data_IF_829555422839
#
_entry.id   IF_829555422839
#
_cell.length_a   1.000
_cell.length_b   1.000
_cell.length_c   1.000
_cell.angle_alpha   90.00
_cell.angle_beta   90.00
_cell.angle_gamma   90.00
#
_symmetry.space_group_name_H-M   'P 1'
#
loop_
_entity.id
_entity.type
_entity.pdbx_description
1 polymer ?
#
# COMPACT_ATOMS: atom_id res chain seq x y z
N UNK A 1 11.79 25.28 14.07
CA UNK A 1 13.10 24.81 14.27
C UNK A 1 12.33 23.59 14.70
N UNK A 2 12.27 23.58 15.80
CA UNK A 2 11.30 22.38 16.61
C UNK A 2 10.63 21.89 16.11
N UNK A 3 9.29 22.74 14.69
CA UNK A 3 8.60 21.59 14.45
C UNK A 3 9.13 20.99 12.63
N UNK A 4 10.19 20.93 12.64
CA UNK A 4 10.89 19.83 11.07
C UNK A 4 10.37 18.87 11.51
N UNK A 5 10.45 18.30 12.92
CA UNK A 5 10.19 16.87 13.03
C UNK A 5 8.78 16.70 13.48
N UNK A 6 8.44 17.59 14.84
CA UNK A 6 7.06 17.32 15.25
C UNK A 6 5.71 17.41 14.31
N UNK A 7 6.02 18.32 13.06
CA UNK A 7 5.01 18.88 12.35
C UNK A 7 4.38 17.82 12.00
N UNK A 8 5.11 17.10 10.83
CA UNK A 8 4.55 16.19 10.03
C UNK A 8 4.30 15.58 10.72
N UNK A 9 4.63 14.77 12.06
CA UNK A 9 4.49 14.08 12.25
C UNK A 9 2.87 14.39 13.39
N UNK A 10 2.87 15.49 13.14
CA UNK A 10 1.20 15.94 13.66
C UNK A 10 0.22 16.18 12.77
N UNK A 11 0.88 16.02 11.43
CA UNK A 11 0.24 16.11 10.59
C UNK A 11 -0.62 14.21 10.47
N UNK A 12 0.24 14.04 10.69
CA UNK A 12 0.00 12.24 10.29
C UNK A 12 -0.79 11.95 11.25
N UNK A 13 -0.81 12.20 12.58
CA UNK A 13 -1.57 11.82 13.65
C UNK A 13 -2.91 12.38 13.18
N UNK A 14 -2.83 13.89 12.73
CA UNK A 14 -4.56 14.21 12.59
C UNK A 14 -5.18 13.66 11.57
N UNK A 15 -4.23 13.12 10.36
CA UNK A 15 -4.98 12.64 9.45
C UNK A 15 -5.34 11.26 9.84
N UNK A 16 -4.35 10.19 10.28
CA UNK A 16 -5.00 8.53 11.08
C UNK A 16 -6.38 9.23 11.98
N UNK A 17 -6.38 10.21 12.85
CA UNK A 17 -7.72 10.29 13.90
C UNK A 17 -9.03 10.69 12.73
N UNK A 18 -8.80 11.44 11.76
CA UNK A 18 -9.58 11.61 10.79
C UNK A 18 -9.81 10.42 10.13
N UNK A 19 -9.19 10.00 9.58
CA UNK A 19 -9.65 8.83 8.88
C UNK A 19 -10.47 7.41 10.08
N UNK A 20 -10.14 7.55 10.78
CA UNK A 20 -10.95 6.52 12.09
C UNK A 20 -12.19 7.24 12.15
N UNK A 21 -12.61 8.55 11.71
CA UNK A 21 -13.61 9.19 11.92
C UNK A 21 -14.34 9.24 10.82
N UNK A 22 -13.82 8.12 9.25
CA UNK A 22 -14.52 8.36 7.94
C UNK A 22 -14.69 9.80 7.58
N UNK A 23 -13.95 11.08 7.94
CA UNK A 23 -13.90 12.59 7.49
C UNK A 23 -12.69 12.27 6.36
N UNK A 24 -13.11 11.43 5.68
CA UNK A 24 -11.90 11.55 4.37
C UNK A 24 -11.33 12.88 3.88
N UNK A 25 -11.98 14.04 3.49
CA UNK A 25 -11.46 14.37 2.51
C UNK A 25 -10.84 15.46 3.40
N UNK A 26 -11.21 15.59 4.60
CA UNK A 26 -10.53 16.38 5.98
C UNK A 26 -8.64 15.88 6.21
N UNK A 27 -9.23 14.70 6.12
CA UNK A 27 -7.47 13.65 6.24
C UNK A 27 -6.85 13.95 5.47
N UNK A 28 -7.46 13.68 3.90
CA UNK A 28 -6.61 13.73 2.69
C UNK A 28 -5.48 14.84 2.71
N UNK A 29 -6.72 16.35 2.98
CA UNK A 29 -6.02 17.78 3.20
C UNK A 29 -4.62 17.74 4.20
N UNK A 30 -4.63 16.54 5.34
CA UNK A 30 -3.43 16.68 6.21
C UNK A 30 -2.62 16.22 5.19
N UNK A 31 -2.86 14.81 4.96
CA UNK A 31 -1.71 14.37 4.12
C UNK A 31 -1.21 14.84 2.95
N UNK A 32 -2.01 15.51 2.22
CA UNK A 32 -1.36 16.25 1.32
C UNK A 32 -0.63 17.62 1.31
N UNK A 33 -0.81 18.24 2.88
CA UNK A 33 0.08 19.50 3.21
C UNK A 33 1.41 18.77 3.65
N UNK A 34 1.07 17.63 4.26
CA UNK A 34 2.63 16.98 4.44
C UNK A 34 3.30 16.39 3.42
N UNK A 35 3.03 15.85 2.78
CA UNK A 35 4.05 15.32 1.28
C UNK A 35 4.34 17.03 0.20
N UNK A 36 3.23 17.65 0.68
CA UNK A 36 3.63 19.20 -0.03
C UNK A 36 4.80 20.27 0.53
N UNK A 37 4.54 20.30 2.01
CA UNK A 37 5.72 20.96 2.59
C UNK A 37 6.93 20.34 3.00
N UNK A 38 6.80 18.82 3.09
CA UNK A 38 8.28 18.22 3.53
C UNK A 38 8.07 17.02 2.11
N UNK A 39 8.44 17.33 1.12
CA UNK A 39 8.48 16.08 -0.06
C UNK A 39 9.70 15.75 0.17
N UNK A 40 9.74 13.97 -0.08
CA UNK A 40 10.58 13.25 0.54
C UNK A 40 10.81 13.00 2.42
N UNK A 41 9.69 13.60 2.56
CA UNK A 41 9.90 12.98 4.57
C UNK A 41 9.68 11.57 4.51
N UNK A 42 10.54 11.12 5.31
CA UNK A 42 10.35 10.02 5.81
C UNK A 42 9.43 8.85 6.03
N UNK A 43 8.19 9.78 6.34
CA UNK A 43 6.87 9.43 6.20
C UNK A 43 6.14 9.41 5.40
N UNK A 44 6.61 9.12 4.07
CA UNK A 44 5.60 9.42 2.52
C UNK A 44 5.46 8.17 2.51
N UNK A 45 6.26 6.77 2.89
CA UNK A 45 5.32 5.62 1.97
C UNK A 45 4.37 5.53 3.43
N UNK A 46 4.28 5.66 4.30
CA UNK A 46 3.16 5.64 5.17
C UNK A 46 1.60 6.34 5.29
N UNK A 47 2.19 8.02 4.22
CA UNK A 47 1.09 8.59 3.69
C UNK A 47 0.35 8.22 2.86
N UNK A 48 1.41 7.50 1.95
CA UNK A 48 0.63 7.05 0.71
C UNK A 48 0.05 5.81 0.95
N UNK A 49 0.39 4.53 1.97
CA UNK A 49 -0.28 3.56 2.51
C UNK A 49 -1.80 4.31 2.70
N UNK A 50 -1.67 5.12 4.02
CA UNK A 50 -3.02 5.82 4.34
C UNK A 50 -3.92 5.93 3.13
N UNK A 51 -3.38 6.93 2.34
CA UNK A 51 -3.95 7.39 1.38
C UNK A 51 -4.92 6.31 0.26
N UNK A 52 -3.80 5.09 0.05
CA UNK A 52 -4.44 3.81 -0.62
C UNK A 52 -5.86 3.37 0.48
N UNK A 53 -5.71 3.48 1.73
CA UNK A 53 -6.40 2.57 2.48
C UNK A 53 -7.92 3.73 2.59
N UNK A 54 -8.05 4.62 2.56
CA UNK A 54 -8.48 5.82 2.61
C UNK A 54 -9.95 5.56 1.01
N UNK A 55 -8.90 5.47 -0.11
CA UNK A 55 -9.14 5.07 -1.13
C UNK A 55 -9.87 3.84 -1.34
N UNK A 56 -9.46 2.68 -0.82
CA UNK A 56 -9.93 1.48 -0.81
C UNK A 56 -11.24 1.51 -0.30
N UNK A 57 -11.21 2.10 0.98
CA UNK A 57 -12.98 2.36 1.95
C UNK A 57 -13.88 3.28 0.96
N UNK A 58 -13.46 4.21 -0.15
CA UNK A 58 -14.41 4.66 -0.39
C UNK A 58 -14.66 4.20 -2.32
N UNK A 59 -13.89 2.96 -2.38
CA UNK A 59 -14.76 2.24 -3.28
C UNK A 59 -13.78 3.04 -4.87
N UNK A 60 -12.77 3.58 -4.10
CA UNK A 60 -11.49 4.66 -5.72
C UNK A 60 -10.37 3.20 -5.52
N UNK A 61 -10.64 2.18 -6.57
CA UNK A 61 -9.47 1.30 -6.62
C UNK A 61 -8.74 1.85 -7.15
N UNK A 62 -9.18 2.46 -8.29
CA UNK A 62 -7.73 3.30 -9.15
C UNK A 62 -6.73 3.75 -8.43
N UNK A 63 -7.32 4.92 -7.24
CA UNK A 63 -6.38 5.68 -6.77
C UNK A 63 -5.80 4.99 -6.13
N UNK A 64 -5.99 3.61 -5.40
CA UNK A 64 -5.37 2.90 -4.31
C UNK A 64 -4.72 2.29 -5.17
N UNK A 65 -4.42 1.62 -6.28
CA UNK A 65 -3.64 1.19 -6.88
C UNK A 65 -2.79 1.98 -7.65
N UNK A 66 -2.79 3.41 -7.76
CA UNK A 66 -1.44 4.23 -8.05
C UNK A 66 -0.92 4.50 -6.58
N UNK A 67 -1.42 4.59 -5.55
CA UNK A 67 -0.56 4.90 -4.43
C UNK A 67 0.10 3.58 -3.97
N UNK A 68 -0.50 2.74 -3.98
CA UNK A 68 0.39 1.47 -3.48
C UNK A 68 1.58 0.57 -4.43
N UNK A 69 1.40 1.33 -5.83
CA UNK A 69 2.38 0.91 -7.27
C UNK A 69 3.56 2.14 -6.28
N UNK A 70 3.13 3.25 -5.87
CA UNK A 70 4.38 4.23 -5.59
C UNK A 70 5.21 3.93 -4.54
N UNK A 71 4.45 3.33 -3.18
CA UNK A 71 5.11 2.94 -2.51
C UNK A 71 6.46 1.51 -3.06
N UNK A 72 5.78 0.64 -3.86
CA UNK A 72 6.61 -0.57 -4.52
C UNK A 72 8.06 0.75 -5.15
N UNK A 73 7.77 0.86 -6.12
CA UNK A 73 9.01 1.65 -7.02
C UNK A 73 9.08 2.42 -6.32
N UNK A 74 8.75 3.59 -5.29
CA UNK A 74 9.79 4.75 -5.08
C UNK A 74 10.41 4.25 -3.42
N UNK A 75 9.51 3.33 -3.07
CA UNK A 75 9.64 2.85 -1.21
C UNK A 75 10.33 1.48 -1.09
N UNK A 76 11.45 0.48 -2.33
CA UNK A 76 10.85 -0.71 -2.48
C UNK A 76 12.13 -1.21 -1.51
N UNK A 77 12.88 -0.11 -1.01
CA UNK A 77 13.84 -0.67 0.55
C UNK A 77 12.61 -0.52 1.67
N UNK A 78 11.65 0.07 1.50
CA UNK A 78 10.58 0.28 3.05
C UNK A 78 9.98 -1.25 3.36
N UNK A 79 9.50 -0.87 4.57
CA UNK A 79 9.00 -2.02 5.49
C UNK A 79 7.28 -2.25 4.50
N UNK A 80 7.04 -1.28 4.53
CA UNK A 80 5.43 -1.15 3.91
C UNK A 80 5.68 -2.09 2.38
N UNK A 81 6.85 -2.21 1.61
CA UNK A 81 6.64 -2.33 0.03
C UNK A 81 6.25 -3.91 -0.25
N UNK A 82 6.47 -4.72 0.50
CA UNK A 82 5.88 -5.92 0.57
C UNK A 82 4.66 -5.81 0.55
N UNK A 83 3.82 -5.34 1.62
CA UNK A 83 2.68 -5.17 2.08
C UNK A 83 1.56 -4.75 0.64
N UNK A 84 2.34 -3.63 0.27
CA UNK A 84 1.98 -3.21 -0.62
C UNK A 84 1.61 -3.66 -1.98
N UNK A 85 2.70 -4.49 -2.07
CA UNK A 85 2.77 -5.37 -3.11
C UNK A 85 1.83 -6.78 -3.13
N UNK A 86 1.77 -6.94 -2.40
CA UNK A 86 0.84 -7.92 -1.60
C UNK A 86 -0.95 -7.24 -1.86
N UNK A 87 -1.42 -6.15 -1.76
CA UNK A 87 -2.26 -5.65 -1.89
C UNK A 87 -2.71 -5.33 -3.17
N UNK A 88 -1.39 -5.05 -4.17
CA UNK A 88 -1.71 -4.44 -5.55
C UNK A 88 -2.17 -6.44 -6.12
N UNK A 89 -1.35 -7.47 -5.71
CA UNK A 89 -1.46 -8.51 -6.43
C UNK A 89 -2.93 -9.20 -5.88
N UNK A 90 -3.73 -8.35 -4.96
CA UNK A 90 -4.89 -8.61 -4.10
C UNK A 90 -5.94 -8.07 -5.33
N UNK A 91 -5.93 -6.66 -5.35
CA UNK A 91 -6.63 -6.09 -5.86
C UNK A 91 -6.59 -6.73 -7.31
N UNK A 92 -5.84 -7.08 -7.93
CA UNK A 92 -5.79 -7.57 -9.46
C UNK A 92 -6.76 -8.67 -9.45
N UNK A 93 -6.41 -9.66 -8.57
CA UNK A 93 -6.71 -11.26 -8.80
C UNK A 93 -8.11 -10.54 -8.26
N UNK A 94 -8.58 -10.27 -7.24
CA UNK A 94 -10.28 -10.64 -6.32
C UNK A 94 -11.33 -9.07 -7.21
N UNK A 95 -10.10 -7.75 -6.83
CA UNK A 95 -11.42 -7.19 -7.31
C UNK A 95 -11.87 -6.92 -8.75
N UNK A 96 -10.33 -6.70 -9.56
CA UNK A 96 -10.36 -6.78 -10.98
C UNK A 96 -10.31 -7.97 -11.47
N UNK A 97 -10.23 -9.01 -10.96
CA UNK A 97 -10.99 -10.70 -11.58
C UNK A 97 -9.40 -10.81 -12.78
N UNK A 98 -8.41 -10.23 -12.87
CA UNK A 98 -7.14 -10.60 -13.67
C UNK A 98 -6.38 -10.99 -13.06
N UNK A 99 -6.30 -12.33 -13.04
CA UNK A 99 -5.27 -13.28 -12.39
C UNK A 99 -4.11 -13.29 -13.20
N UNK A 100 -4.03 -13.03 -14.47
CA UNK A 100 -2.31 -12.93 -15.26
C UNK A 100 -1.88 -11.25 -14.52
N UNK A 101 -2.96 -10.34 -14.24
CA UNK A 101 -2.17 -9.00 -13.59
C UNK A 101 -1.70 -9.71 -12.62
N UNK A 102 -2.09 -10.67 -11.62
CA UNK A 102 -1.82 -10.94 -10.68
C UNK A 102 -0.61 -11.59 -10.40
N UNK A 103 -0.13 -12.94 -11.11
CA UNK A 103 0.93 -14.05 -11.05
C UNK A 103 2.08 -13.13 -10.78
N UNK A 104 2.42 -12.31 -12.07
CA UNK A 104 3.54 -11.86 -11.77
C UNK A 104 3.99 -10.90 -10.41
N UNK A 105 2.74 -10.13 -9.80
CA UNK A 105 2.99 -9.49 -8.56
C UNK A 105 3.10 -10.75 -7.45
N UNK A 106 2.31 -11.70 -7.50
CA UNK A 106 3.05 -12.47 -6.20
C UNK A 106 4.63 -13.29 -6.81
N UNK A 107 4.37 -13.59 -7.50
CA UNK A 107 5.76 -14.11 -8.24
C UNK A 107 6.94 -13.05 -7.66
N UNK A 108 7.12 -11.69 -7.98
CA UNK A 108 7.68 -10.61 -7.70
C UNK A 108 8.07 -10.73 -5.72
N UNK A 109 6.98 -10.86 -5.69
CA UNK A 109 6.87 -10.80 -3.84
C UNK A 109 7.95 -11.81 -3.15
N UNK A 110 7.67 -13.03 -3.47
CA UNK A 110 8.41 -14.35 -3.03
C UNK A 110 9.70 -14.55 -3.68
N UNK A 111 9.97 -13.63 -4.69
CA UNK A 111 11.35 -13.17 -5.26
C UNK A 111 12.01 -12.54 -4.44
N UNK A 112 11.73 -11.26 -4.00
CA UNK A 112 11.97 -10.22 -3.73
C UNK A 112 11.70 -10.07 -2.28
N UNK A 113 10.87 -10.97 -1.66
CA UNK A 113 10.40 -10.61 -0.41
C UNK A 113 10.31 -11.69 0.22
N UNK A 114 11.56 -12.58 0.51
CA UNK A 114 10.84 -14.26 1.05
C UNK A 114 10.55 -14.35 2.39
N UNK A 115 10.96 -13.62 3.36
CA UNK A 115 11.02 -13.18 4.24
C UNK A 115 9.69 -12.66 4.93
N UNK A 116 8.86 -12.21 3.76
CA UNK A 116 6.91 -11.66 4.33
C UNK A 116 6.46 -12.16 4.56
N UNK A 117 5.48 -11.35 5.93
CA UNK A 117 4.51 -12.10 6.75
C UNK A 117 3.37 -12.73 5.48
N UNK A 118 3.32 -12.34 3.89
CA UNK A 118 2.47 -12.67 3.04
C UNK A 118 3.54 -13.70 2.21
N UNK A 119 4.50 -14.29 2.66
CA UNK A 119 5.14 -15.07 1.79
C UNK A 119 4.52 -16.05 1.59
N UNK A 120 3.32 -16.59 2.72
CA UNK A 120 3.04 -17.91 2.34
C UNK A 120 1.81 -18.08 1.73
N UNK A 121 1.09 -17.13 1.98
CA UNK A 121 -0.52 -16.91 1.49
C UNK A 121 0.04 -16.59 -0.44
N UNK A 122 0.65 -15.50 -0.29
CA UNK A 122 1.38 -15.18 -2.07
C UNK A 122 1.58 -16.71 -2.53
N UNK A 123 2.25 -17.61 -1.89
CA UNK A 123 2.63 -18.46 -2.51
C UNK A 123 1.84 -19.90 -2.80
N UNK A 124 0.53 -19.82 -2.10
CA UNK A 124 -0.84 -20.57 -2.29
C UNK A 124 -1.24 -19.67 -3.22
N UNK A 125 -1.65 -18.66 -3.71
CA UNK A 125 -1.85 -18.19 -4.33
C UNK A 125 -1.65 -18.09 -5.79
N UNK A 126 -0.52 -18.31 -5.95
CA UNK A 126 0.61 -17.85 -7.05
C UNK A 126 0.51 -19.40 -7.57
N UNK A 127 0.36 -20.56 -6.40
CA UNK A 127 0.08 -22.05 -7.03
C UNK A 127 -1.48 -21.94 -7.70
N UNK A 128 -1.99 -21.94 -6.89
CA UNK A 128 -3.19 -21.82 -7.93
C UNK A 128 -3.91 -21.41 -8.95
N UNK A 129 -3.43 -20.00 -9.28
CA UNK A 129 -3.51 -18.85 -10.45
C UNK A 129 -2.75 -19.49 -11.69
N UNK A 130 -1.74 -19.97 -11.14
CA UNK A 130 -0.90 -21.10 -12.32
C UNK A 130 -1.52 -22.46 -12.56
N UNK A 131 -2.31 -22.91 -11.78
CA UNK A 131 -2.83 -24.20 -11.72
C UNK A 131 -2.10 -25.48 -11.48
N UNK A 132 -1.21 -25.13 -10.55
CA UNK A 132 -0.56 -26.63 -10.25
C UNK A 132 -0.63 -26.36 -8.32
N UNK A 133 -2.08 -26.22 -7.90
CA UNK A 133 -2.39 -26.27 -5.99
C UNK A 133 -2.59 -27.55 -6.38
N UNK A 134 -2.35 -28.70 -6.85
CA UNK A 134 -2.60 -29.61 -6.92
C UNK A 134 -2.30 -30.55 -5.46
N UNK A 135 -1.76 -30.36 -4.58
CA UNK A 135 -0.80 -30.85 -3.38
C UNK A 135 -1.75 -30.60 -1.96
N UNK A 136 -2.08 -29.55 -2.51
CA UNK A 136 -2.66 -29.26 -1.30
C UNK A 136 -2.89 -29.81 -0.12
#
# INVERSE_FOLDING_TARGET
>A
ALDTIAEPMWLYAQADLLATQHRYPAARGKLDSLITTWPGHPLEDEVLMQLAQMALAENDVDTAMVMLQEIVSLHFDDILADDALFQLADLHQNWLNDADAALPLYEQLLFEFPGSLHAIEARRRFRALRGDDTEL
#
